data_IF_341704493187
#
_entry.id   IF_341704493187
#
_cell.length_a   1.000
_cell.length_b   1.000
_cell.length_c   1.000
_cell.angle_alpha   90.00
_cell.angle_beta   90.00
_cell.angle_gamma   90.00
#
_symmetry.space_group_name_H-M   'P 1'
#
loop_
_entity.id
_entity.type
_entity.pdbx_description
1 polymer ?
#
# COMPACT_ATOMS: atom_id res chain seq x y z
N UNK A 1 -1.10 13.89 5.41
CA UNK A 1 -0.67 11.73 5.31
C UNK A 1 0.50 12.02 4.88
N UNK A 2 0.80 12.59 3.87
CA UNK A 2 2.02 12.90 3.10
C UNK A 2 3.30 13.78 3.91
N UNK A 3 4.01 13.35 4.49
CA UNK A 3 4.83 14.63 5.38
C UNK A 3 5.43 15.71 4.22
N UNK A 4 5.74 17.03 4.41
CA UNK A 4 6.42 18.06 4.06
C UNK A 4 8.01 17.39 3.75
N UNK A 5 8.46 16.93 4.80
CA UNK A 5 9.84 16.17 4.46
C UNK A 5 9.92 15.08 3.60
N UNK A 6 10.72 15.22 2.85
CA UNK A 6 10.65 13.92 1.96
C UNK A 6 11.37 12.49 2.45
N UNK A 7 12.31 12.66 3.75
CA UNK A 7 12.64 11.97 4.47
C UNK A 7 11.45 11.04 5.52
N UNK A 8 10.85 12.20 5.89
CA UNK A 8 9.70 11.36 6.85
C UNK A 8 9.08 10.36 6.18
N UNK A 9 8.98 9.14 6.97
CA UNK A 9 8.48 8.11 6.53
C UNK A 9 6.81 8.12 7.13
N UNK A 10 6.00 7.77 6.28
CA UNK A 10 4.35 7.74 6.14
C UNK A 10 4.06 6.49 6.16
N UNK A 11 2.88 6.30 6.74
CA UNK A 11 1.60 4.68 6.32
C UNK A 11 1.38 5.31 5.14
N UNK A 12 1.39 4.50 4.09
CA UNK A 12 0.76 4.33 2.81
C UNK A 12 -1.16 3.73 2.80
N UNK A 13 -0.88 2.85 3.75
CA UNK A 13 -2.97 2.68 4.40
C UNK A 13 -3.73 3.76 4.67
N UNK A 14 -3.04 4.71 5.41
CA UNK A 14 -3.46 6.06 5.45
C UNK A 14 -4.04 6.56 3.95
N UNK A 15 -3.05 6.72 2.99
CA UNK A 15 -3.29 7.76 1.79
C UNK A 15 -4.18 6.12 0.92
N UNK A 16 -4.78 5.31 0.95
CA UNK A 16 -5.02 4.25 0.26
C UNK A 16 -6.79 4.33 1.33
N UNK A 17 -6.66 4.72 2.50
CA UNK A 17 -8.21 4.15 2.93
C UNK A 17 -8.90 5.98 2.75
N UNK A 18 -8.22 7.13 2.73
CA UNK A 18 -8.74 8.42 2.35
C UNK A 18 -8.76 8.21 1.24
N UNK A 19 -8.43 7.35 -0.55
CA UNK A 19 -8.79 7.38 -1.49
C UNK A 19 -9.98 6.24 -2.20
N UNK A 20 -9.95 5.37 -1.22
CA UNK A 20 -11.07 4.56 -1.95
C UNK A 20 -12.11 4.92 -1.21
N UNK A 21 -13.72 4.04 -1.77
CA UNK A 21 -14.56 3.79 -0.98
C UNK A 21 -14.61 3.30 0.36
N UNK A 22 -15.56 4.22 0.94
CA UNK A 22 -15.41 3.96 2.71
C UNK A 22 -14.97 2.33 3.17
N UNK A 23 -14.12 2.08 4.02
CA UNK A 23 -14.20 0.21 4.13
C UNK A 23 -13.94 -0.84 3.13
N UNK A 24 -13.48 -0.49 2.47
CA UNK A 24 -13.84 -1.74 1.04
C UNK A 24 -12.31 -1.56 0.73
N UNK A 25 -10.88 -1.54 1.59
CA UNK A 25 -9.81 -1.73 1.69
C UNK A 25 -9.97 -3.07 2.49
N UNK A 26 -9.10 -3.81 1.30
CA UNK A 26 -8.93 -5.62 1.86
C UNK A 26 -7.11 -5.87 1.44
N UNK A 27 -6.60 -5.70 2.50
CA UNK A 27 -4.95 -6.09 2.16
C UNK A 27 -4.58 -7.46 2.35
N UNK A 28 -3.92 -7.56 1.15
CA UNK A 28 -3.63 -8.92 0.88
C UNK A 28 -1.92 -9.36 1.29
N UNK A 29 -1.60 -10.54 1.97
CA UNK A 29 -0.39 -11.11 2.40
C UNK A 29 0.08 -9.93 3.52
N UNK A 30 -0.67 -9.21 4.10
CA UNK A 30 -0.30 -7.89 4.71
C UNK A 30 0.96 -8.22 5.69
N UNK A 31 1.69 -9.73 6.16
CA UNK A 31 2.67 -10.05 7.33
C UNK A 31 3.37 -10.30 6.36
N UNK A 32 3.87 -10.22 4.68
CA UNK A 32 4.55 -10.66 4.01
C UNK A 32 5.09 -9.12 3.29
N UNK A 33 6.58 -9.85 2.99
CA UNK A 33 6.93 -8.32 2.41
C UNK A 33 6.27 -6.80 2.67
N UNK A 34 6.47 -6.48 3.93
CA UNK A 34 5.31 -5.16 4.38
C UNK A 34 5.81 -3.93 3.99
N UNK A 35 7.23 -3.80 3.14
CA UNK A 35 7.88 -2.89 2.54
C UNK A 35 6.84 -2.31 1.40
N UNK A 36 5.92 -3.44 0.35
CA UNK A 36 4.70 -2.89 -0.52
C UNK A 36 3.60 -3.28 -0.19
N UNK A 37 2.53 -3.20 -0.23
CA UNK A 37 1.11 -3.41 0.52
C UNK A 37 0.12 -3.31 -0.95
N UNK A 38 -0.52 -4.63 -1.18
CA UNK A 38 -1.11 -5.28 -2.41
C UNK A 38 -2.65 -5.60 -1.44
N UNK A 39 -3.54 -5.68 -2.36
CA UNK A 39 -4.96 -5.78 -1.74
C UNK A 39 -5.86 -5.03 -3.07
N UNK A 40 -7.26 -5.44 -2.71
CA UNK A 40 -8.47 -4.57 -3.49
C UNK A 40 -9.46 -3.92 -2.62
N UNK A 41 -9.72 -2.91 -3.41
CA UNK A 41 -10.78 -2.09 -2.61
C UNK A 41 -11.63 -1.75 -3.87
N UNK A 42 -12.87 -0.40 -3.51
CA UNK A 42 -13.81 -0.14 -4.39
C UNK A 42 -13.51 1.38 -4.75
N UNK A 43 -13.71 1.72 -6.21
CA UNK A 43 -13.56 3.20 -6.16
C UNK A 43 -14.81 3.28 -7.00
N UNK A 44 -15.53 4.37 -6.59
CA UNK A 44 -17.03 4.52 -7.21
C UNK A 44 -17.75 3.47 -7.50
N UNK A 45 -18.18 2.39 -6.57
CA UNK A 45 -18.20 1.10 -6.87
C UNK A 45 -17.85 -0.10 -7.66
N UNK A 46 -16.38 0.07 -7.94
CA UNK A 46 -16.54 -0.49 -9.04
C UNK A 46 -14.54 -1.29 -8.70
N UNK A 47 -14.45 -2.17 -8.50
CA UNK A 47 -13.39 -2.95 -8.12
C UNK A 47 -12.13 -2.91 -8.75
N UNK A 48 -10.96 -2.43 -7.94
CA UNK A 48 -9.73 -1.92 -8.15
C UNK A 48 -8.54 -3.10 -7.42
N UNK A 49 -7.26 -2.86 -8.28
CA UNK A 49 -6.54 -3.45 -7.54
C UNK A 49 -5.44 -2.85 -6.92
N UNK A 50 -5.02 -2.87 -6.17
CA UNK A 50 -3.89 -1.23 -5.62
C UNK A 50 -2.45 -2.30 -4.91
N UNK A 51 -1.34 -1.94 -5.63
CA UNK A 51 0.53 -2.11 -5.59
C UNK A 51 0.79 -0.62 -5.29
N UNK A 52 1.40 -0.94 -3.57
CA UNK A 52 1.91 0.52 -3.36
C UNK A 52 3.44 0.41 -2.35
N UNK A 53 4.21 1.08 -2.55
CA UNK A 53 5.60 1.03 -1.93
C UNK A 53 4.80 1.79 -0.25
N UNK A 54 5.50 0.86 0.62
CA UNK A 54 5.28 1.46 1.81
C UNK A 54 6.47 2.38 2.69
N UNK A 55 6.64 3.49 2.60
CA UNK A 55 7.78 4.34 3.00
C UNK A 55 8.25 3.90 4.81
N UNK A 56 7.17 3.25 5.36
CA UNK A 56 7.51 3.45 6.91
C UNK A 56 8.41 1.34 6.95
N UNK A 57 8.58 0.99 5.94
CA UNK A 57 9.11 -0.45 6.16
C UNK A 57 10.55 -0.35 4.86
N UNK A 58 11.73 -0.50 5.68
CA UNK A 58 12.89 -0.16 4.29
C UNK A 58 12.72 0.78 3.19
N UNK A 59 12.10 1.73 3.99
CA UNK A 59 12.42 2.93 2.92
C UNK A 59 11.07 3.06 1.88
N UNK A 60 10.61 2.09 1.93
CA UNK A 60 9.98 1.46 0.43
C UNK A 60 10.37 0.54 -0.61
N UNK A 61 11.88 0.38 -0.40
CA UNK A 61 12.66 -0.05 -1.21
C UNK A 61 12.05 -1.49 -1.91
N UNK A 62 11.69 -1.93 -2.83
CA UNK A 62 11.31 -2.95 -3.19
C UNK A 62 12.84 -4.22 -3.29
N UNK A 63 12.59 -5.24 -2.25
CA UNK A 63 13.38 -6.54 -2.55
C UNK A 63 12.88 -7.33 -3.56
N UNK A 64 13.61 -8.65 -3.12
CA UNK A 64 13.08 -9.87 -4.08
C UNK A 64 11.75 -10.28 -3.35
N UNK A 65 11.36 -10.34 -1.82
CA UNK A 65 10.26 -10.47 -1.65
C UNK A 65 8.90 -9.84 -2.11
N UNK A 66 9.33 -8.63 -1.86
CA UNK A 66 8.06 -7.05 -2.11
C UNK A 66 7.99 -7.25 -4.00
N UNK A 67 8.91 -7.95 -5.06
CA UNK A 67 8.75 -8.11 -5.67
C UNK A 67 8.12 -9.28 -6.45
N UNK A 68 7.80 -10.29 -5.98
CA UNK A 68 7.55 -11.32 -5.85
C UNK A 68 5.78 -11.33 -5.22
N UNK A 69 5.64 -10.47 -4.44
CA UNK A 69 4.08 -10.55 -3.86
C UNK A 69 3.96 -9.26 -4.89
N UNK A 70 4.23 -8.16 -4.96
CA UNK A 70 3.71 -7.14 -6.38
C UNK A 70 3.22 -8.00 -7.60
N UNK A 71 3.77 -9.20 -7.91
CA UNK A 71 3.90 -9.46 -9.30
C UNK A 71 2.58 -11.00 -9.45
N UNK A 72 1.59 -11.20 -8.20
CA UNK A 72 0.97 -12.15 -7.47
C UNK A 72 0.08 -12.44 -6.84
#
# INVERSE_FOLDING_TARGET
IIPENPNQPYDIRGVINGTVDSDSFFEVHKNYAENIVVGFARLAGRSIGIVANQPAVLAGVLDVNASVKGAR
#
